data_IF_721863264656
#
_entry.id   IF_721863264656
#
_cell.length_a   1.000
_cell.length_b   1.000
_cell.length_c   1.000
_cell.angle_alpha   90.00
_cell.angle_beta   90.00
_cell.angle_gamma   90.00
#
_symmetry.space_group_name_H-M   'P 1'
#
loop_
_entity.id
_entity.type
_entity.pdbx_description
1 polymer ?
#
# COMPACT_ATOMS: atom_id res chain seq x y z
N UNK A 1 15.06 2.50 18.81
CA UNK A 1 15.51 2.56 17.09
C UNK A 1 15.11 1.82 16.41
N UNK A 2 14.91 0.13 16.94
CA UNK A 2 14.48 -1.04 16.74
C UNK A 2 13.08 -0.98 16.11
N UNK A 3 12.27 -0.42 16.84
CA UNK A 3 10.96 -0.10 16.52
C UNK A 3 10.53 0.67 15.05
N UNK A 4 11.23 2.08 15.04
CA UNK A 4 11.40 2.58 13.54
C UNK A 4 11.69 2.38 12.27
N UNK A 5 12.98 1.34 12.53
CA UNK A 5 13.56 0.39 11.42
C UNK A 5 12.79 -0.70 11.17
N UNK A 6 12.00 -1.44 12.04
CA UNK A 6 11.18 -2.43 11.91
C UNK A 6 9.59 -1.85 10.76
N UNK A 7 9.15 -0.77 11.00
CA UNK A 7 7.72 -0.23 11.04
C UNK A 7 7.93 0.45 9.51
N UNK A 8 9.44 1.10 9.24
CA UNK A 8 9.57 1.47 8.03
C UNK A 8 9.62 0.76 7.12
N UNK A 9 10.27 -0.63 7.28
CA UNK A 9 10.52 -2.13 6.28
C UNK A 9 8.90 -2.51 6.10
N UNK A 10 8.09 -2.62 6.98
CA UNK A 10 6.78 -2.79 6.60
C UNK A 10 5.67 -2.38 5.79
N UNK A 11 6.43 -1.12 6.22
CA UNK A 11 6.23 0.13 4.87
C UNK A 11 6.50 0.49 3.12
N UNK A 12 7.21 -1.08 2.93
CA UNK A 12 7.39 -0.84 1.40
C UNK A 12 5.97 -0.90 0.59
N UNK A 13 5.70 0.35 0.13
CA UNK A 13 4.73 0.99 -0.48
C UNK A 13 5.49 0.60 -2.14
N UNK A 14 4.88 -0.73 -2.84
CA UNK A 14 5.40 -0.54 -4.68
C UNK A 14 4.17 0.32 -4.81
N UNK A 15 4.39 1.83 -4.96
CA UNK A 15 4.04 2.84 -6.14
C UNK A 15 3.98 2.55 -7.46
N UNK A 16 2.93 1.94 -7.79
CA UNK A 16 2.22 1.54 -9.10
C UNK A 16 1.60 2.32 -9.70
N UNK A 17 2.68 3.13 -10.37
CA UNK A 17 1.86 4.26 -11.69
C UNK A 17 0.96 3.42 -12.32
N UNK A 18 -0.13 3.19 -12.36
CA UNK A 18 -1.16 2.87 -13.41
C UNK A 18 -2.43 3.22 -13.67
N UNK A 19 -2.61 3.67 -14.87
CA UNK A 19 -3.97 3.25 -15.05
C UNK A 19 -4.17 4.33 -16.38
N UNK A 20 -3.60 5.46 -16.78
CA UNK A 20 -3.95 6.37 -18.29
C UNK A 20 -3.06 6.37 -19.24
N UNK A 21 -1.87 6.04 -18.96
CA UNK A 21 -0.80 6.63 -20.57
C UNK A 21 -0.52 6.00 -21.39
N UNK A 22 -1.24 4.17 -20.89
CA UNK A 22 -0.98 3.47 -22.16
C UNK A 22 -1.70 3.85 -23.44
N UNK A 23 -3.45 4.13 -23.08
CA UNK A 23 -3.92 4.78 -23.87
C UNK A 23 -4.11 6.30 -24.61
N UNK A 24 -3.28 6.78 -23.53
CA UNK A 24 -3.71 8.79 -24.24
C UNK A 24 -2.44 9.13 -23.42
N UNK A 25 -0.77 8.39 -24.33
CA UNK A 25 0.28 9.34 -24.15
C UNK A 25 0.27 11.17 -24.00
N UNK A 26 -0.60 11.71 -24.07
CA UNK A 26 -0.91 13.13 -24.00
C UNK A 26 -1.70 13.78 -22.03
N UNK A 27 -1.75 12.34 -21.72
CA UNK A 27 -2.16 12.63 -20.00
C UNK A 27 -1.78 12.59 -19.24
N UNK A 28 -1.15 13.22 -18.60
CA UNK A 28 -0.07 13.00 -17.15
C UNK A 28 -0.60 12.41 -16.39
N UNK A 29 -0.28 10.96 -15.99
CA UNK A 29 -0.15 10.03 -14.77
C UNK A 29 -0.58 10.91 -13.22
N UNK A 30 -2.05 10.74 -12.32
CA UNK A 30 -1.94 11.86 -11.39
C UNK A 30 -2.24 11.31 -10.58
N UNK A 31 -2.72 9.60 -10.17
CA UNK A 31 -3.09 8.66 -9.48
C UNK A 31 -1.96 7.55 -9.38
N UNK A 32 -1.76 7.39 -8.08
CA UNK A 32 -0.78 6.05 -7.92
C UNK A 32 -1.49 4.72 -7.10
N UNK A 33 -1.03 4.06 -7.60
CA UNK A 33 -1.79 2.32 -6.86
C UNK A 33 -0.58 2.14 -5.78
N UNK A 34 -0.78 2.24 -4.47
CA UNK A 34 0.01 1.57 -3.48
C UNK A 34 -0.41 0.28 -2.99
N UNK A 35 0.70 -0.90 -3.49
CA UNK A 35 0.23 -2.60 -2.55
C UNK A 35 1.37 -2.59 -1.66
N UNK A 36 0.56 -2.98 -0.16
CA UNK A 36 1.37 -3.01 1.23
C UNK A 36 1.11 -4.28 1.75
N UNK A 37 1.99 -5.29 1.91
CA UNK A 37 2.17 -6.85 2.41
C UNK A 37 2.43 -6.46 3.72
N UNK A 38 0.92 -7.32 4.69
CA UNK A 38 0.48 -7.06 5.46
C UNK A 38 0.91 -8.27 6.53
N UNK A 39 1.72 -9.76 5.66
CA UNK A 39 2.48 -10.98 6.42
C UNK A 39 3.46 -10.50 7.52
N UNK A 40 2.63 -10.95 8.95
CA UNK A 40 3.33 -10.78 9.55
C UNK A 40 3.13 -10.21 10.59
N UNK A 41 1.67 -9.07 10.16
CA UNK A 41 1.20 -7.86 10.79
C UNK A 41 0.52 -8.70 11.99
N UNK A 42 0.78 -8.55 13.31
CA UNK A 42 0.03 -8.99 14.47
C UNK A 42 -0.24 -7.95 15.32
N UNK A 43 -1.00 -8.66 16.18
CA UNK A 43 -1.79 -7.56 17.41
C UNK A 43 -1.15 -6.88 18.42
N UNK A 44 0.57 -7.36 18.40
CA UNK A 44 1.40 -6.61 19.42
C UNK A 44 1.91 -5.29 18.90
N UNK A 45 2.41 -5.65 17.50
CA UNK A 45 2.69 -4.78 16.96
C UNK A 45 1.43 -3.25 16.27
N UNK A 46 0.31 -4.11 16.60
CA UNK A 46 -0.55 -2.59 16.27
C UNK A 46 -0.80 -2.24 17.68
N UNK A 47 -0.67 -2.87 18.65
CA UNK A 47 -0.53 -2.23 20.49
C UNK A 47 0.52 -0.99 20.31
N UNK A 48 1.28 -1.68 19.85
CA UNK A 48 2.64 -0.67 19.54
C UNK A 48 2.33 0.94 19.22
N UNK A 49 2.00 0.62 17.52
CA UNK A 49 1.56 1.69 16.95
C UNK A 49 0.28 2.56 17.84
N UNK A 50 0.13 1.91 18.67
CA UNK A 50 -1.35 3.03 19.14
C UNK A 50 -0.81 3.92 20.30
N UNK A 51 0.34 3.14 20.81
CA UNK A 51 1.41 3.62 21.96
C UNK A 51 1.87 5.19 21.58
N UNK A 52 1.86 4.86 19.88
CA UNK A 52 3.07 5.47 19.37
C UNK A 52 2.86 6.16 18.29
N UNK A 53 1.25 6.98 18.61
CA UNK A 53 0.55 7.81 17.09
C UNK A 53 1.40 8.85 16.49
N UNK A 54 2.35 8.94 17.25
CA UNK A 54 2.96 10.19 16.53
C UNK A 54 4.05 9.51 15.28
N UNK A 55 4.12 8.50 15.20
CA UNK A 55 4.73 7.91 14.21
C UNK A 55 3.84 7.06 13.05
N UNK A 56 2.85 6.91 13.07
CA UNK A 56 1.65 6.58 12.39
C UNK A 56 1.29 7.78 11.95
N UNK A 57 1.27 9.02 12.26
CA UNK A 57 0.67 10.23 11.42
C UNK A 57 2.08 10.99 10.55
N UNK A 58 3.73 10.56 11.66
CA UNK A 58 4.78 10.59 10.28
C UNK A 58 4.79 9.98 9.37
N UNK A 59 4.12 8.84 9.20
CA UNK A 59 3.86 7.50 8.37
C UNK A 59 3.09 8.17 6.80
N UNK A 60 1.86 8.61 7.28
CA UNK A 60 0.73 9.55 7.51
C UNK A 60 1.17 10.53 6.36
N UNK A 61 1.84 11.66 6.91
CA UNK A 61 2.26 12.94 6.30
C UNK A 61 3.91 12.68 5.29
N UNK A 62 4.60 11.62 5.28
CA UNK A 62 5.75 10.59 4.52
C UNK A 62 4.93 10.31 3.36
N UNK A 63 3.82 9.63 3.34
CA UNK A 63 3.30 9.15 2.25
C UNK A 63 2.56 10.35 1.11
N UNK A 64 1.96 11.15 2.03
CA UNK A 64 1.22 12.47 1.19
C UNK A 64 2.80 13.27 0.67
N UNK A 65 3.40 13.30 0.97
CA UNK A 65 4.79 14.16 1.15
C UNK A 65 5.47 13.47 -0.20
N UNK A 66 5.55 11.99 -0.41
CA UNK A 66 5.59 11.39 -1.56
C UNK A 66 5.20 11.63 -2.38
N UNK A 67 3.92 11.44 -2.57
CA UNK A 67 3.32 11.39 -3.57
C UNK A 67 2.67 12.61 -3.90
N UNK A 68 2.32 13.74 -3.34
CA UNK A 68 3.35 15.25 -3.32
C UNK A 68 3.96 15.58 -4.32
N UNK A 69 5.31 15.02 -3.94
CA UNK A 69 6.99 15.33 -4.70
C UNK A 69 6.50 14.65 -6.16
N UNK A 70 5.99 13.31 -6.43
CA UNK A 70 5.80 12.58 -7.47
C UNK A 70 4.67 13.47 -7.81
N UNK A 71 4.31 14.49 -8.02
CA UNK A 71 3.02 15.02 -8.68
C UNK A 71 1.69 13.72 -8.68
N UNK A 72 1.82 12.73 -7.48
CA UNK A 72 0.70 11.62 -7.98
C UNK A 72 -0.37 12.05 -6.74
N UNK A 73 -1.49 11.54 -6.92
CA UNK A 73 -2.99 11.59 -5.62
C UNK A 73 -2.42 9.93 -5.45
N UNK A 74 -2.45 9.49 -4.02
CA UNK A 74 -3.37 8.23 -3.82
C UNK A 74 -4.67 7.34 -4.74
N UNK A 75 -4.42 7.02 -5.55
CA UNK A 75 -5.51 6.74 -6.21
C UNK A 75 -5.96 5.68 -5.16
N UNK A 76 -5.45 4.56 -4.54
CA UNK A 76 -6.12 3.41 -4.19
C UNK A 76 -4.48 3.08 -3.26
N UNK A 77 -4.75 2.22 -2.09
CA UNK A 77 -4.36 1.81 -1.04
C UNK A 77 -4.75 0.07 -1.34
N UNK A 78 -4.05 -0.95 -1.85
CA UNK A 78 -4.05 -2.58 -1.77
C UNK A 78 -3.29 -3.19 -0.56
N UNK A 79 -3.74 -3.60 0.33
CA UNK A 79 -3.15 -4.76 1.51
C UNK A 79 -3.51 -6.25 1.38
N UNK A 80 -2.60 -6.33 0.51
CA UNK A 80 -2.22 -7.79 0.57
C UNK A 80 -1.83 -8.70 1.88
N UNK A 81 -2.37 -10.20 1.97
CA UNK A 81 -1.84 -10.86 3.38
C UNK A 81 -2.72 -10.58 4.48
N UNK A 82 -3.90 -9.29 3.99
CA UNK A 82 -4.81 -9.10 5.23
C UNK A 82 -5.53 -9.86 5.85
N UNK A 83 -4.73 -9.53 7.31
CA UNK A 83 -5.75 -10.23 8.43
C UNK A 83 -5.94 -9.47 9.56
N UNK A 84 -6.23 -10.39 10.96
CA UNK A 84 -7.30 -9.59 12.06
C UNK A 84 -6.62 -8.22 12.15
N UNK A 85 -5.54 -8.31 12.34
CA UNK A 85 -4.42 -7.17 12.86
C UNK A 85 -4.22 -5.98 12.30
N UNK A 86 -4.30 -6.23 10.62
CA UNK A 86 -4.83 -5.53 9.81
C UNK A 86 -6.28 -4.86 9.52
N UNK A 87 -6.89 -5.35 9.68
CA UNK A 87 -8.32 -4.55 10.23
C UNK A 87 -8.28 -3.86 11.71
N UNK A 88 -7.59 -4.42 12.81
CA UNK A 88 -7.40 -3.22 13.72
C UNK A 88 -6.85 -1.94 13.55
N UNK A 89 -5.63 -2.56 12.90
CA UNK A 89 -4.91 -1.09 12.58
C UNK A 89 -5.33 -0.38 11.46
N UNK A 90 -6.43 -0.75 10.55
CA UNK A 90 -7.59 0.18 9.64
C UNK A 90 -8.68 0.66 10.45
N UNK A 91 -8.90 0.33 11.52
CA UNK A 91 -10.10 0.49 12.27
C UNK A 91 -9.36 1.89 13.52
N UNK A 92 -8.35 1.69 13.55
CA UNK A 92 -7.00 3.12 14.61
C UNK A 92 -7.09 3.91 13.27
N UNK A 93 -6.33 3.51 12.17
CA UNK A 93 -5.88 4.42 11.35
C UNK A 93 -7.21 5.37 10.66
N UNK A 94 -8.90 4.90 10.75
CA UNK A 94 -9.69 5.39 10.33
C UNK A 94 -10.38 6.67 10.44
N UNK A 95 -9.90 7.16 11.57
CA UNK A 95 -10.32 8.84 11.99
C UNK A 95 -8.84 9.99 11.49
N UNK A 96 -7.67 9.03 11.30
CA UNK A 96 -6.63 9.72 10.70
C UNK A 96 -6.70 10.06 9.18
N UNK A 97 -7.18 9.12 8.50
CA UNK A 97 -7.14 8.65 7.65
C UNK A 97 -8.27 9.33 6.48
N UNK A 98 -9.63 9.55 7.02
CA UNK A 98 -10.55 10.24 7.04
C UNK A 98 -10.89 9.17 5.57
N UNK A 99 -11.48 10.27 4.66
CA UNK A 99 -11.72 10.21 2.77
C UNK A 99 -10.91 9.14 2.37
N UNK A 100 -9.62 9.17 2.49
CA UNK A 100 -8.68 8.02 2.35
C UNK A 100 -8.80 6.54 1.90
N UNK A 101 -9.65 6.25 3.26
CA UNK A 101 -10.35 5.20 4.01
C UNK A 101 -11.14 4.79 2.58
N UNK A 102 -11.82 5.23 1.71
CA UNK A 102 -12.53 4.94 0.97
C UNK A 102 -12.02 4.35 -0.24
N UNK A 103 -10.52 4.40 -0.68
CA UNK A 103 -9.45 4.30 -1.37
C UNK A 103 -8.62 2.72 -1.21
N UNK A 104 -8.77 2.60 0.06
CA UNK A 104 -8.12 1.18 0.52
C UNK A 104 -9.12 0.10 0.44
N UNK A 105 -8.39 -1.16 -0.18
CA UNK A 105 -8.71 -2.70 -0.84
C UNK A 105 -7.89 -3.87 0.67
N UNK A 106 -8.80 -4.54 1.28
CA UNK A 106 -8.13 -5.26 1.87
C UNK A 106 -8.02 -6.58 1.18
N UNK A 107 -7.25 -7.32 0.84
CA UNK A 107 -7.39 -8.23 0.32
C UNK A 107 -6.92 -9.68 1.39
N UNK A 108 -7.95 -9.97 2.10
CA UNK A 108 -8.08 -11.20 2.78
C UNK A 108 -7.90 -12.67 2.09
N UNK A 109 -7.77 -13.74 3.35
CA UNK A 109 -7.34 -14.99 2.79
C UNK A 109 -6.31 -15.46 2.37
N UNK A 110 -6.33 -16.86 1.78
CA UNK A 110 -5.05 -17.29 1.61
C UNK A 110 -4.40 -17.24 0.28
N UNK A 111 -3.11 -17.29 0.52
CA UNK A 111 -2.01 -17.18 -0.77
C UNK A 111 -3.08 -16.56 -2.40
N UNK A 112 -3.87 -17.77 -2.51
CA UNK A 112 -3.72 -18.15 -4.21
C UNK A 112 -5.21 -16.57 -4.08
N UNK A 113 -5.73 -16.75 -2.76
CA UNK A 113 -7.44 -15.63 -3.28
C UNK A 113 -6.80 -14.33 -3.46
N UNK A 114 -5.56 -14.03 -2.79
CA UNK A 114 -5.51 -12.44 -2.80
C UNK A 114 -4.67 -11.91 -4.41
N UNK A 115 -3.91 -12.97 -4.05
CA UNK A 115 -3.53 -12.69 -5.97
C UNK A 115 -4.30 -12.64 -7.10
N UNK A 116 -4.96 -13.33 -7.06
CA UNK A 116 -5.89 -14.04 -8.22
C UNK A 116 -6.97 -11.78 -8.00
N UNK A 117 -6.95 -11.91 -6.91
CA UNK A 117 -7.75 -10.22 -6.52
C UNK A 117 -6.76 -9.18 -7.07
N UNK A 118 -5.41 -9.33 -6.83
CA UNK A 118 -4.23 -8.64 -6.90
C UNK A 118 -4.65 -8.15 -8.71
N UNK A 119 -4.10 -9.81 -9.30
CA UNK A 119 -4.25 -9.49 -10.75
C UNK A 119 -5.45 -9.18 -11.48
N UNK A 120 -6.60 -8.77 -10.62
CA UNK A 120 -7.77 -8.28 -11.20
C UNK A 120 -7.80 -6.90 -11.04
N UNK A 121 -7.32 -6.23 -10.30
CA UNK A 121 -7.26 -4.81 -10.12
C UNK A 121 -6.19 -4.26 -10.84
N UNK A 122 -5.10 -5.00 -10.91
CA UNK A 122 -3.62 -4.36 -11.22
C UNK A 122 -3.40 -4.94 -12.71
N UNK A 123 -2.83 -4.33 -13.88
CA UNK A 123 -1.78 -4.95 -15.09
C UNK A 123 -1.00 -6.13 -14.86
N UNK A 124 -0.88 -7.33 -15.14
CA UNK A 124 -0.30 -8.18 -14.76
C UNK A 124 1.23 -7.58 -14.90
N UNK A 125 2.08 -6.71 -15.83
CA UNK A 125 3.23 -6.12 -15.72
C UNK A 125 3.74 -4.95 -14.45
N UNK A 126 2.04 -4.57 -14.14
CA UNK A 126 2.68 -3.76 -12.62
C UNK A 126 2.75 -4.66 -11.34
N UNK A 127 2.49 -5.99 -11.69
CA UNK A 127 2.77 -6.87 -10.33
C UNK A 127 4.05 -7.22 -10.46
N UNK A 128 4.74 -7.31 -9.36
CA UNK A 128 5.76 -8.41 -9.28
C UNK A 128 5.51 -9.87 -8.74
N UNK A 129 6.70 -10.41 -9.39
CA UNK A 129 6.63 -12.18 -9.78
C UNK A 129 6.62 -12.83 -8.22
N UNK A 130 6.91 -12.24 -7.29
CA UNK A 130 6.50 -12.60 -6.27
C UNK A 130 4.85 -12.67 -5.53
N UNK A 131 4.55 -11.49 -6.04
CA UNK A 131 2.82 -11.56 -5.97
C UNK A 131 2.04 -12.14 -7.08
N UNK A 132 3.00 -12.65 -8.11
CA UNK A 132 2.25 -13.34 -9.33
C UNK A 132 1.98 -12.70 -10.43
N UNK A 133 2.68 -11.58 -10.91
CA UNK A 133 2.71 -10.48 -11.92
C UNK A 133 3.75 -11.31 -13.10
N UNK A 134 4.22 -10.17 -13.72
CA UNK A 134 5.66 -10.43 -14.80
C UNK A 134 6.45 -10.36 -14.52
N UNK A 135 7.30 -11.48 -14.77
CA UNK A 135 9.07 -11.59 -14.90
C UNK A 135 9.16 -10.04 -15.36
N UNK A 136 9.02 -9.47 -16.18
CA UNK A 136 9.31 -7.90 -16.56
C UNK A 136 9.17 -7.06 -15.93
N UNK A 137 8.59 -7.02 -15.16
CA UNK A 137 8.41 -6.27 -13.81
C UNK A 137 9.71 -4.91 -13.71
N UNK A 138 8.97 -3.80 -13.98
CA UNK A 138 9.98 -2.95 -13.25
C UNK A 138 9.78 -2.01 -12.81
N UNK A 139 10.08 -1.88 -11.25
CA UNK A 139 9.47 -0.88 -10.53
C UNK A 139 10.09 0.93 -10.50
N UNK A 140 8.89 1.51 -10.53
CA UNK A 140 8.98 3.34 -10.70
C UNK A 140 9.69 3.69 -9.15
N UNK A 141 9.34 3.41 -8.41
CA UNK A 141 9.92 3.72 -6.92
C UNK A 141 9.99 2.18 -5.92
N UNK A 142 10.62 1.81 -5.56
CA UNK A 142 10.76 1.06 -4.33
C UNK A 142 11.31 1.65 -2.80
N UNK A 143 10.17 1.96 -1.78
CA UNK A 143 10.53 2.49 -0.78
C UNK A 143 11.33 0.98 0.06
#
# INVERSE_FOLDING_TARGET
TDFVENFLSYMCFIILPSFVARDKPDKKIRQAVAVLDSEGFDVKLVYKMVGHLEFVELGIKMTSLYLDILTFSLGQLILINANYATKMALDFARPLWGELMGRVVALSGNKYRWKAELKRLLPEDAIPPWYGGSKDFKPLVVC
#
